data_IF_892241588888
#
_entry.id   IF_892241588888
#
_cell.length_a   1.000
_cell.length_b   1.000
_cell.length_c   1.000
_cell.angle_alpha   90.00
_cell.angle_beta   90.00
_cell.angle_gamma   90.00
#
_symmetry.space_group_name_H-M   'P 1'
#
loop_
_entity.id
_entity.type
_entity.pdbx_description
1 polymer ?
#
# COMPACT_ATOMS: atom_id res chain seq x y z
N UNK A 1 13.35 -8.96 -7.82
CA UNK A 1 15.05 -9.32 -9.10
C UNK A 1 15.29 -10.94 -9.58
N UNK A 2 15.90 -11.30 -10.33
CA UNK A 2 15.90 -12.46 -11.07
C UNK A 2 16.65 -13.33 -9.97
N UNK A 3 17.69 -12.87 -9.03
CA UNK A 3 18.18 -13.70 -7.79
C UNK A 3 18.31 -13.30 -6.72
N UNK A 4 16.81 -12.94 -6.26
CA UNK A 4 16.18 -12.91 -5.33
C UNK A 4 15.16 -14.22 -5.13
N UNK A 5 15.38 -14.74 -3.99
CA UNK A 5 14.39 -16.05 -3.80
C UNK A 5 13.80 -16.14 -2.56
N UNK A 6 14.87 -15.14 -1.28
CA UNK A 6 14.13 -15.09 -0.25
C UNK A 6 14.37 -13.23 0.48
N UNK A 7 14.46 -13.14 1.56
CA UNK A 7 14.49 -11.71 1.71
C UNK A 7 15.65 -11.52 2.32
N UNK A 8 16.30 -12.33 2.49
CA UNK A 8 17.81 -12.40 3.17
C UNK A 8 18.28 -11.91 2.07
N UNK A 9 18.31 -12.51 0.82
CA UNK A 9 18.80 -11.94 -0.26
C UNK A 9 18.83 -10.67 -1.15
N UNK A 10 18.02 -9.52 -0.22
CA UNK A 10 18.38 -8.28 -0.22
C UNK A 10 19.17 -7.82 0.22
N UNK A 11 19.75 -8.18 0.91
CA UNK A 11 20.91 -7.51 2.13
C UNK A 11 22.23 -7.09 1.42
N UNK A 12 22.49 -6.12 1.42
CA UNK A 12 23.64 -5.17 0.82
C UNK A 12 22.99 -4.73 -0.64
N UNK A 13 21.54 -4.87 -1.07
CA UNK A 13 21.15 -4.61 -2.65
C UNK A 13 20.20 -3.61 -1.88
N UNK A 14 20.16 -2.65 -3.33
CA UNK A 14 18.83 -1.51 -3.81
C UNK A 14 17.29 -2.09 -3.67
N UNK A 15 16.75 -1.59 -2.90
CA UNK A 15 14.97 -1.82 -2.69
C UNK A 15 14.26 -0.50 -2.73
N UNK A 16 13.73 -0.23 -3.95
CA UNK A 16 12.72 0.64 -4.02
C UNK A 16 11.91 1.09 -3.05
N UNK A 17 11.42 2.10 -2.20
CA UNK A 17 10.14 2.58 -1.98
C UNK A 17 9.78 3.57 -2.85
N UNK A 18 8.64 3.99 -2.36
CA UNK A 18 7.35 5.44 -3.25
C UNK A 18 8.47 6.82 -2.28
N UNK A 19 8.23 6.72 -0.92
CA UNK A 19 9.54 7.60 0.13
C UNK A 19 9.65 6.93 1.41
N UNK A 20 10.51 7.33 1.86
CA UNK A 20 10.49 7.05 3.57
C UNK A 20 9.55 7.64 4.14
N UNK A 21 8.62 8.13 4.16
CA UNK A 21 7.51 8.82 5.06
C UNK A 21 5.92 7.93 4.08
N UNK A 22 6.34 6.55 3.12
CA UNK A 22 4.67 5.94 2.78
C UNK A 22 5.11 4.93 3.63
N UNK A 23 3.58 4.50 4.02
CA UNK A 23 3.07 2.51 4.22
C UNK A 23 4.11 1.77 3.76
N UNK A 24 4.69 1.71 2.37
CA UNK A 24 5.16 1.17 1.87
C UNK A 24 6.69 0.91 2.58
N UNK A 25 7.34 1.48 2.68
CA UNK A 25 8.17 2.18 3.66
C UNK A 25 8.17 1.30 5.06
N UNK A 26 7.25 1.41 5.62
CA UNK A 26 7.00 0.71 6.66
C UNK A 26 6.47 -1.18 6.37
N UNK A 27 6.15 -1.28 5.10
CA UNK A 27 6.08 -2.30 4.67
C UNK A 27 7.41 -3.44 5.14
N UNK A 28 8.68 -2.58 4.00
CA UNK A 28 9.74 -2.91 4.13
C UNK A 28 9.98 -2.98 5.36
N UNK A 29 10.18 -2.15 6.40
CA UNK A 29 10.92 -2.49 7.50
C UNK A 29 10.33 -3.51 8.33
N UNK A 30 8.90 -3.96 8.54
CA UNK A 30 8.20 -5.21 8.98
C UNK A 30 8.29 -6.39 8.76
N UNK A 31 8.96 -6.20 7.02
CA UNK A 31 8.98 -7.39 6.78
C UNK A 31 10.48 -8.15 6.63
N UNK A 32 11.47 -6.83 6.82
CA UNK A 32 13.02 -7.13 7.49
C UNK A 32 13.17 -7.29 8.55
N UNK A 33 12.38 -7.38 9.91
CA UNK A 33 12.01 -6.99 10.97
C UNK A 33 11.84 -8.86 11.11
N UNK A 34 10.44 -9.08 10.49
CA UNK A 34 10.45 -10.10 10.83
C UNK A 34 11.22 -11.68 10.38
N UNK A 35 12.15 -10.90 9.55
CA UNK A 35 13.29 -11.82 9.09
C UNK A 35 14.35 -11.98 10.12
N UNK A 36 14.80 -10.99 10.88
CA UNK A 36 15.19 -11.15 11.54
C UNK A 36 16.76 -9.94 10.99
N UNK A 37 16.41 -9.40 10.31
CA UNK A 37 17.05 -8.16 9.16
C UNK A 37 16.77 -7.08 9.57
N UNK A 38 18.19 -6.12 10.19
CA UNK A 38 18.33 -4.63 10.44
C UNK A 38 18.13 -4.27 9.24
N UNK A 39 16.79 -2.84 9.67
CA UNK A 39 16.60 -2.34 7.93
C UNK A 39 17.76 -1.50 7.12
N UNK A 40 18.80 -1.50 8.06
CA UNK A 40 20.25 -0.42 7.31
C UNK A 40 20.76 -1.97 6.68
N UNK A 41 20.60 -2.90 6.73
CA UNK A 41 21.20 -3.69 6.13
C UNK A 41 21.03 -3.56 4.70
N UNK A 42 19.78 -3.34 4.32
CA UNK A 42 19.18 -3.14 2.68
C UNK A 42 19.27 -1.73 2.74
N UNK A 43 19.33 -1.59 1.07
CA UNK A 43 19.49 -0.29 0.62
C UNK A 43 18.40 0.11 0.48
N UNK A 44 17.83 0.95 1.30
CA UNK A 44 16.01 1.52 0.85
C UNK A 44 16.19 2.88 -0.51
N UNK A 45 15.97 2.83 -1.47
CA UNK A 45 15.89 3.74 -2.39
C UNK A 45 14.62 4.38 -2.45
N UNK A 46 14.79 5.68 -2.54
CA UNK A 46 13.33 5.99 -2.80
C UNK A 46 13.02 6.63 -4.40
N UNK A 47 12.04 6.04 -4.82
CA UNK A 47 12.22 6.39 -6.95
C UNK A 47 10.62 6.41 -6.70
N UNK A 48 10.29 7.07 -7.99
CA UNK A 48 8.87 7.59 -8.59
C UNK A 48 8.21 6.14 -8.58
N UNK A 49 7.06 5.26 -8.36
CA UNK A 49 6.09 4.18 -8.91
C UNK A 49 6.37 3.98 -10.04
N UNK A 50 6.06 4.98 -10.92
CA UNK A 50 6.04 4.11 -12.49
C UNK A 50 7.74 3.78 -13.27
N UNK A 51 8.47 4.31 -12.38
CA UNK A 51 10.25 4.03 -12.67
C UNK A 51 10.37 2.84 -12.55
N UNK A 52 9.57 1.79 -11.29
CA UNK A 52 10.15 1.12 -10.66
C UNK A 52 10.28 -0.20 -11.18
N UNK A 53 8.81 -0.38 -12.16
CA UNK A 53 9.22 -1.80 -12.82
C UNK A 53 10.69 -1.81 -14.13
N UNK A 54 10.99 -0.13 -14.90
CA UNK A 54 12.35 -0.61 -15.42
C UNK A 54 13.39 -0.36 -14.71
N UNK A 55 13.39 -0.03 -13.47
CA UNK A 55 14.54 -0.14 -12.85
C UNK A 55 14.54 -1.48 -12.36
N UNK A 56 13.54 -2.27 -11.94
CA UNK A 56 13.82 -3.79 -11.99
C UNK A 56 14.23 -5.13 -12.96
N UNK A 57 14.13 -4.66 -14.04
CA UNK A 57 14.00 -5.15 -15.53
C UNK A 57 15.57 -4.97 -15.50
N UNK A 58 16.56 -3.64 -15.67
CA UNK A 58 17.26 -3.17 -15.84
C UNK A 58 18.49 -3.63 -14.78
N UNK A 59 17.95 -4.05 -13.69
CA UNK A 59 18.93 -4.71 -12.25
C UNK A 59 19.37 -3.69 -11.87
N UNK A 60 18.66 -2.73 -11.77
CA UNK A 60 19.01 -1.37 -11.06
C UNK A 60 18.90 -1.30 -9.09
N UNK A 61 17.76 -2.30 -9.08
CA UNK A 61 17.10 -2.52 -7.82
C UNK A 61 16.53 -4.13 -7.93
N UNK A 62 16.97 -4.47 -6.46
CA UNK A 62 16.42 -5.76 -6.58
C UNK A 62 15.24 -5.93 -6.59
N UNK A 63 14.49 -5.22 -5.88
CA UNK A 63 13.30 -5.42 -5.50
C UNK A 63 12.24 -4.12 -5.47
N UNK A 64 11.19 -3.82 -5.32
CA UNK A 64 10.49 -2.67 -4.64
C UNK A 64 9.04 -3.06 -4.12
N UNK A 65 8.73 -2.18 -3.47
CA UNK A 65 6.82 -2.14 -2.64
C UNK A 65 6.19 -0.84 -2.91
N UNK A 66 5.22 -0.91 -3.62
CA UNK A 66 4.04 0.16 -4.46
C UNK A 66 2.72 -0.66 -4.22
N UNK A 67 2.04 0.58 -4.53
CA UNK A 67 0.66 0.14 -4.92
C UNK A 67 0.55 -0.19 -6.52
N UNK A 68 -0.10 -1.30 -6.29
CA UNK A 68 -1.15 -1.60 -7.79
C UNK A 68 -1.44 -0.03 -8.86
N UNK A 69 -1.17 -0.24 -10.47
CA UNK A 69 -0.93 -1.85 -11.14
C UNK A 69 0.54 -1.84 -11.32
N UNK A 70 1.97 -1.26 -10.41
CA UNK A 70 2.77 -1.28 -10.75
C UNK A 70 3.52 -2.71 -10.50
N UNK A 71 3.37 -3.29 -9.50
CA UNK A 71 3.64 -4.63 -8.77
C UNK A 71 2.80 -5.60 -10.19
N UNK A 72 2.06 -5.91 -10.94
CA UNK A 72 1.40 -6.51 -11.95
C UNK A 72 2.51 -6.15 -12.66
N UNK A 73 2.80 -4.99 -13.48
CA UNK A 73 3.40 -4.79 -14.44
C UNK A 73 4.78 -5.37 -14.39
N UNK A 74 5.47 -5.51 -13.51
CA UNK A 74 6.81 -6.55 -13.47
C UNK A 74 6.63 -8.03 -13.30
N UNK A 75 5.08 -8.70 -13.20
CA UNK A 75 5.00 -9.99 -12.98
C UNK A 75 4.28 -10.25 -14.47
N UNK A 76 3.51 -9.50 -15.03
CA UNK A 76 2.80 -9.45 -16.78
C UNK A 76 4.08 -9.54 -17.54
N UNK A 77 4.79 -8.54 -17.34
CA UNK A 77 6.66 -8.56 -18.21
C UNK A 77 7.51 -9.65 -17.94
N UNK A 78 7.27 -10.81 -16.75
CA UNK A 78 7.78 -11.43 -16.64
C UNK A 78 9.45 -11.15 -15.84
N UNK A 79 9.45 -9.97 -15.35
CA UNK A 79 10.33 -9.61 -14.59
C UNK A 79 10.77 -9.26 -13.51
N UNK A 80 9.90 -9.87 -13.06
CA UNK A 80 9.37 -9.54 -11.60
C UNK A 80 8.91 -10.75 -10.86
N UNK A 81 8.79 -11.22 -10.16
CA UNK A 81 7.91 -12.42 -9.01
C UNK A 81 7.61 -11.39 -7.61
N UNK A 82 6.35 -11.69 -7.30
CA UNK A 82 5.86 -11.41 -6.21
C UNK A 82 6.76 -12.54 -4.64
N UNK A 83 7.29 -11.62 -4.40
CA UNK A 83 7.92 -12.53 -2.64
C UNK A 83 6.73 -12.33 -1.59
N UNK A 84 6.35 -11.06 -1.25
CA UNK A 84 4.72 -11.20 -0.65
C UNK A 84 4.17 -9.87 -0.59
N UNK A 85 2.85 -10.61 -0.95
CA UNK A 85 1.82 -9.61 -0.23
C UNK A 85 1.56 -8.64 1.01
N UNK A 86 1.04 -7.50 0.53
CA UNK A 86 0.97 -6.62 1.84
C UNK A 86 0.90 -7.56 3.48
N UNK A 87 -0.30 -8.02 2.73
CA UNK A 87 -1.68 -7.97 4.20
C UNK A 87 -0.86 -9.60 4.61
N UNK A 88 0.59 -10.44 3.84
CA UNK A 88 1.39 -11.39 4.89
C UNK A 88 1.81 -10.59 5.56
N UNK A 89 2.53 -9.22 5.40
CA UNK A 89 3.34 -8.84 6.06
C UNK A 89 2.47 -8.12 7.40
N UNK A 90 2.19 -7.07 6.84
CA UNK A 90 0.98 -6.51 7.88
C UNK A 90 -0.40 -6.46 7.28
N UNK A 91 -0.84 -7.31 8.42
CA UNK A 91 -2.48 -8.19 7.94
C UNK A 91 -3.66 -6.12 8.38
N UNK A 92 -4.64 -6.31 7.30
CA UNK A 92 -5.20 -5.32 7.35
C UNK A 92 -4.34 -3.65 7.17
N UNK A 93 -3.44 -3.73 6.46
CA UNK A 93 -2.24 -2.68 6.46
C UNK A 93 -3.03 -1.70 5.71
N UNK A 94 -2.73 -0.42 6.13
CA UNK A 94 -3.07 0.79 5.71
C UNK A 94 -2.71 1.33 4.69
N UNK A 95 -2.98 1.18 3.71
CA UNK A 95 -2.31 2.02 1.97
C UNK A 95 -2.78 3.24 1.79
N UNK A 96 -3.50 3.78 1.81
CA UNK A 96 -4.39 5.32 1.76
C UNK A 96 -5.66 5.38 2.98
N UNK A 97 -5.95 6.74 2.94
CA UNK A 97 -7.08 7.15 3.92
C UNK A 97 -7.77 8.44 3.31
N UNK A 98 -9.03 8.42 3.20
CA UNK A 98 -9.47 9.88 3.35
C UNK A 98 -9.47 10.44 3.69
N UNK A 99 -9.41 11.36 3.31
CA UNK A 99 -8.67 12.59 4.63
C UNK A 99 -9.74 13.93 4.20
N UNK A 100 -10.45 14.44 4.98
CA UNK A 100 -11.13 15.84 5.12
C UNK A 100 -11.09 16.74 5.71
N UNK A 101 -10.99 17.92 5.36
CA UNK A 101 -10.67 19.07 6.10
C UNK A 101 -11.67 18.94 7.82
N UNK A 102 -11.20 19.22 8.76
CA UNK A 102 -12.09 18.91 9.91
C UNK A 102 -13.15 20.31 9.87
N UNK A 103 -12.81 22.01 9.70
CA UNK A 103 -14.14 22.76 9.39
C UNK A 103 -14.89 22.29 8.41
N UNK A 104 -14.59 21.50 7.29
CA UNK A 104 -15.86 21.29 6.47
C UNK A 104 -16.56 19.74 7.13
N UNK A 105 -16.01 19.15 7.53
CA UNK A 105 -16.69 18.08 8.60
C UNK A 105 -17.26 18.92 9.48
N UNK A 106 -17.47 19.97 10.20
CA UNK A 106 -18.04 20.40 11.34
C UNK A 106 -18.95 21.31 11.21
N UNK A 107 -19.02 21.96 9.52
CA UNK A 107 -20.22 22.73 8.89
C UNK A 107 -20.96 21.79 7.67
N UNK A 108 -20.75 20.79 7.63
CA UNK A 108 -20.99 19.66 6.63
C UNK A 108 -21.51 18.59 7.16
N UNK A 109 -21.68 18.16 8.49
CA UNK A 109 -21.94 16.62 8.68
C UNK A 109 -22.55 15.79 7.96
N UNK A 110 -23.87 15.87 7.42
CA UNK A 110 -24.55 14.49 7.01
C UNK A 110 -24.45 14.98 5.34
N UNK A 111 -23.80 15.49 5.04
CA UNK A 111 -23.00 15.55 3.40
C UNK A 111 -21.96 14.81 3.68
N UNK A 112 -21.23 15.11 4.43
CA UNK A 112 -19.67 14.05 5.10
C UNK A 112 -19.95 12.84 5.19
N UNK A 113 -21.43 12.29 6.09
CA UNK A 113 -21.75 10.89 6.44
C UNK A 113 -22.41 10.42 4.81
N UNK A 114 -23.40 11.37 4.13
CA UNK A 114 -23.82 10.88 2.66
C UNK A 114 -22.41 10.15 1.97
N UNK A 115 -21.53 10.97 2.00
CA UNK A 115 -20.12 10.74 1.41
C UNK A 115 -19.71 9.27 1.62
N UNK A 116 -19.49 9.35 3.01
CA UNK A 116 -18.49 7.98 3.08
C UNK A 116 -19.50 6.79 3.23
N UNK A 117 -20.84 7.10 3.09
CA UNK A 117 -21.82 6.13 3.07
C UNK A 117 -21.69 5.54 1.39
N UNK A 118 -21.87 6.24 0.45
CA UNK A 118 -21.53 5.98 -1.01
C UNK A 118 -19.51 5.59 -1.55
N UNK A 119 -18.84 6.06 -0.61
CA UNK A 119 -17.61 5.36 -0.59
C UNK A 119 -17.13 4.12 -0.10
N UNK A 120 -18.05 3.89 1.29
CA UNK A 120 -18.18 2.39 1.49
C UNK A 120 -18.97 1.67 0.69
N UNK A 121 -20.05 2.21 0.08
CA UNK A 121 -20.84 1.25 -1.01
C UNK A 121 -20.20 0.96 -1.96
N UNK A 122 -19.47 2.25 -2.40
CA UNK A 122 -18.52 2.32 -3.98
C UNK A 122 -17.53 1.11 -3.93
N UNK A 123 -16.94 1.00 -2.56
CA UNK A 123 -15.82 -0.32 -2.02
C UNK A 123 -16.25 -1.82 -2.61
N UNK A 124 -17.59 -1.83 -1.70
CA UNK A 124 -18.60 -2.81 -1.54
C UNK A 124 -19.16 -3.66 -3.30
N UNK A 125 -19.08 -2.87 -4.08
CA UNK A 125 -19.52 -2.92 -5.36
C UNK A 125 -18.27 -3.22 -6.25
N UNK A 126 -17.03 -2.56 -5.92
CA UNK A 126 -15.91 -2.84 -6.32
C UNK A 126 -14.85 -3.88 -6.24
N UNK A 127 -15.21 -4.83 -4.75
CA UNK A 127 -15.48 -5.85 -3.98
C UNK A 127 -15.47 -6.94 -5.26
N UNK A 128 -16.87 -6.55 -5.48
CA UNK A 128 -17.22 -7.75 -6.61
C UNK A 128 -16.25 -8.60 -7.40
N UNK A 129 -15.32 -7.45 -7.97
CA UNK A 129 -14.49 -7.79 -9.28
C UNK A 129 -14.89 -8.47 -10.78
N UNK A 130 -15.99 -7.65 -10.91
CA UNK A 130 -17.32 -8.64 -11.71
C UNK A 130 -17.16 -7.57 -13.34
N UNK A 131 -17.06 -7.83 -14.27
CA UNK A 131 -17.04 -7.00 -15.54
C UNK A 131 -17.33 -5.64 -15.24
N UNK A 132 -17.91 -5.30 -14.41
CA UNK A 132 -18.27 -3.58 -14.14
C UNK A 132 -17.63 -2.97 -13.91
N UNK A 133 -17.07 -3.98 -13.02
CA UNK A 133 -15.87 -3.38 -12.00
C UNK A 133 -14.39 -3.10 -12.54
N UNK A 134 -14.47 -4.43 -13.69
CA UNK A 134 -13.25 -4.36 -14.73
C UNK A 134 -13.27 -3.11 -15.45
N UNK A 135 -14.61 -2.58 -16.42
CA UNK A 135 -14.76 -1.65 -17.13
C UNK A 135 -14.77 -0.54 -16.81
N UNK A 136 -15.18 -0.25 -14.92
CA UNK A 136 -14.71 1.12 -14.72
C UNK A 136 -13.54 1.77 -14.22
N UNK A 137 -12.62 0.34 -13.97
CA UNK A 137 -11.52 0.44 -13.55
C UNK A 137 -10.73 0.78 -14.64
N UNK A 138 -10.93 0.50 -15.61
CA UNK A 138 -10.35 0.32 -16.90
C UNK A 138 -10.54 1.77 -17.35
N UNK A 139 -11.13 2.22 -17.12
CA UNK A 139 -11.82 3.96 -17.74
C UNK A 139 -10.79 4.78 -16.86
N UNK A 140 -9.55 4.67 -15.63
CA UNK A 140 -9.18 4.79 -14.77
C UNK A 140 -7.78 4.32 -15.11
N UNK A 141 -7.68 3.73 -14.97
CA UNK A 141 -6.47 2.93 -15.38
C UNK A 141 -5.64 2.65 -16.82
N UNK A 142 -4.77 3.24 -17.39
CA UNK A 142 -4.01 3.24 -18.45
C UNK A 142 -3.43 1.62 -18.59
N UNK A 143 -3.56 0.81 -18.64
CA UNK A 143 -2.58 -0.40 -18.56
C UNK A 143 -3.23 -1.40 -19.54
N UNK A 144 -2.33 -2.06 -19.94
CA UNK A 144 -3.06 -3.86 -20.45
C UNK A 144 -3.86 -4.60 -19.84
N UNK A 145 -4.65 -5.53 -20.68
CA UNK A 145 -5.90 -6.00 -20.02
C UNK A 145 -5.53 -7.09 -18.64
N UNK A 146 -4.09 -7.58 -19.24
CA UNK A 146 -3.77 -8.76 -18.51
C UNK A 146 -3.08 -8.00 -16.94
N UNK A 147 -2.43 -6.76 -16.94
CA UNK A 147 -2.05 -6.45 -15.61
C UNK A 147 -2.91 -5.90 -15.19
N UNK A 148 -4.18 -5.01 -15.47
CA UNK A 148 -5.93 -4.80 -15.23
C UNK A 148 -5.94 -6.03 -14.38
N UNK A 149 -6.14 -7.18 -14.84
CA UNK A 149 -6.61 -8.58 -13.97
C UNK A 149 -5.79 -9.09 -13.18
N UNK A 150 -4.40 -9.10 -13.16
CA UNK A 150 -4.03 -9.24 -12.34
C UNK A 150 -3.82 -8.48 -11.13
N UNK A 151 -3.73 -6.85 -11.40
CA UNK A 151 -4.53 -5.62 -10.33
C UNK A 151 -4.86 -5.94 -9.36
N UNK A 152 -6.91 -6.31 -9.95
CA UNK A 152 -7.37 -6.57 -9.37
C UNK A 152 -8.03 -7.95 -8.74
N UNK A 153 -7.19 -8.64 -8.99
CA UNK A 153 -6.93 -10.00 -8.17
C UNK A 153 -6.34 -9.31 -6.68
N UNK A 154 -5.53 -8.83 -6.76
CA UNK A 154 -4.18 -8.20 -5.62
C UNK A 154 -5.03 -7.59 -4.92
N UNK A 155 -5.79 -6.70 -5.32
CA UNK A 155 -6.51 -5.26 -4.31
C UNK A 155 -7.55 -5.60 -3.75
N UNK A 156 -7.86 -5.47 -2.13
CA UNK A 156 -8.78 -5.63 -2.07
C UNK A 156 -9.66 -4.42 -1.56
N UNK A 157 -10.82 -4.27 -1.91
CA UNK A 157 -11.99 -3.33 -1.55
C UNK A 157 -12.93 -3.36 -0.58
N UNK A 158 -12.51 -4.18 0.36
CA UNK A 158 -12.91 -5.07 1.64
C UNK A 158 -12.79 -4.10 2.53
N UNK A 159 -13.57 -4.21 3.72
CA UNK A 159 -13.45 -3.30 4.85
C UNK A 159 -12.24 -2.22 4.75
N UNK A 160 -12.83 -1.17 4.43
CA UNK A 160 -12.70 0.55 4.11
C UNK A 160 -12.27 1.09 5.43
N UNK A 161 -12.48 0.70 6.45
CA UNK A 161 -12.59 1.10 8.04
C UNK A 161 -10.89 0.88 8.47
N UNK A 162 -10.27 1.94 8.68
CA UNK A 162 -9.07 1.87 9.64
C UNK A 162 -9.10 1.34 10.55
N UNK A 163 -8.41 -0.29 10.87
CA UNK A 163 -8.96 -0.95 12.08
C UNK A 163 -7.68 -0.09 13.45
N UNK A 164 -8.00 -0.37 14.55
CA UNK A 164 -7.07 0.30 15.50
C UNK A 164 -5.89 -0.61 15.41
N UNK A 165 -5.74 -2.01 15.69
CA UNK A 165 -4.94 -2.78 15.89
C UNK A 165 -3.84 -2.60 14.42
N UNK A 166 -4.17 -2.44 13.52
CA UNK A 166 -3.59 -1.72 12.37
C UNK A 166 -2.79 -0.38 12.60
N UNK A 167 -3.56 0.07 13.06
CA UNK A 167 -3.16 1.78 12.93
C UNK A 167 -1.99 1.90 14.11
N UNK A 168 -2.29 0.86 14.91
CA UNK A 168 -0.92 0.86 15.84
C UNK A 168 0.54 -0.05 15.32
N UNK A 169 0.67 -0.63 14.37
CA UNK A 169 1.67 -1.50 13.49
C UNK A 169 2.18 0.26 13.20
N UNK A 170 1.32 0.63 12.31
CA UNK A 170 1.87 2.10 11.46
C UNK A 170 2.38 2.81 12.85
N UNK A 171 1.85 3.16 13.95
CA UNK A 171 2.35 4.27 15.13
C UNK A 171 3.75 3.76 15.61
N UNK A 172 3.86 2.53 16.04
CA UNK A 172 4.63 1.72 16.77
C UNK A 172 6.23 1.80 15.76
N UNK A 173 5.69 1.38 14.43
CA UNK A 173 6.99 1.51 13.39
C UNK A 173 7.68 3.20 13.07
N UNK A 174 6.64 3.92 12.90
CA UNK A 174 7.21 5.50 12.87
C UNK A 174 7.76 5.99 14.25
N UNK A 175 7.55 5.75 15.61
CA UNK A 175 8.54 5.80 16.57
C UNK A 175 10.11 4.64 16.15
N UNK A 176 10.03 3.45 16.20
CA UNK A 176 10.80 2.60 16.07
C UNK A 176 11.82 3.25 15.05
N UNK A 177 11.37 3.59 13.66
CA UNK A 177 12.18 4.43 12.35
C UNK A 177 12.51 5.68 12.74
N UNK A 178 12.48 6.40 13.73
CA UNK A 178 12.58 7.84 14.34
C UNK A 178 11.74 8.42 13.42
N UNK A 179 10.79 8.31 12.52
CA UNK A 179 10.18 9.05 11.81
C UNK A 179 9.14 10.38 12.51
N UNK A 180 9.03 10.00 13.43
CA UNK A 180 7.80 10.99 14.32
C UNK A 180 8.43 10.59 15.96
N UNK A 181 8.64 11.49 16.71
CA UNK A 181 8.88 11.83 18.05
C UNK A 181 7.73 11.53 18.64
N UNK A 182 6.71 12.02 17.84
CA UNK A 182 5.28 11.54 19.17
C UNK A 182 3.68 10.99 18.25
N UNK A 183 4.09 10.48 17.42
CA UNK A 183 2.38 10.47 16.45
C UNK A 183 1.44 10.33 17.17
N UNK A 184 0.34 11.07 16.42
CA UNK A 184 -0.86 11.32 17.26
C UNK A 184 -1.57 9.18 17.11
N UNK A 185 -2.80 9.48 18.82
CA UNK A 185 -3.36 8.32 18.82
C UNK A 185 -4.35 7.98 18.14
N UNK A 186 -4.90 6.99 18.16
CA UNK A 186 -5.72 6.21 17.08
C UNK A 186 -7.01 7.08 16.97
N UNK A 187 -7.43 7.92 18.31
CA UNK A 187 -8.32 8.57 18.66
C UNK A 187 -8.04 9.97 18.22
N UNK A 188 -7.16 10.34 17.83
CA UNK A 188 -6.58 11.91 17.26
C UNK A 188 -6.50 11.49 15.50
N UNK A 189 -6.38 10.70 15.61
CA UNK A 189 -6.49 10.35 13.96
C UNK A 189 -7.42 9.88 13.22
N UNK A 190 -8.12 9.02 13.14
CA UNK A 190 -9.41 8.28 12.85
C UNK A 190 -10.98 8.75 13.15
N UNK A 191 -11.31 9.38 12.74
CA UNK A 191 -13.48 9.41 13.05
C UNK A 191 -13.98 8.62 12.42
N UNK A 192 -13.80 7.25 13.26
CA UNK A 192 -14.62 6.34 12.93
C UNK A 192 -16.29 6.85 13.59
N UNK A 193 -16.46 7.74 13.57
CA UNK A 193 -17.79 8.23 13.80
C UNK A 193 -19.19 8.28 12.46
N UNK A 194 -18.11 7.99 11.38
CA UNK A 194 -18.39 7.88 9.78
C UNK A 194 -19.19 6.74 9.52
N UNK A 195 -18.25 5.89 9.61
CA UNK A 195 -18.31 4.09 9.06
C UNK A 195 -18.94 3.48 10.13
N UNK A 196 -20.03 2.32 9.88
CA UNK A 196 -20.39 1.41 11.14
C UNK A 196 -19.93 0.35 10.20
#
# INVERSE_FOLDING_TARGET
GKDIESVEDLIGKPFAIPSRFSTHNILLFEMLEKHGIAYDEVEAVEMPPAEMPAALAEGRIAGYVVAEPFGAISVSLENGKVLYQSEEIWQDSIDCGLVLRGQFIEKNRDLVQSFVNDYVAGGELAQLKDDHTHDVVGEYLTVEEDVLDLSLQWISYDNLKIEEDSYKVLRDALLEMELSENPPTYEDFVDSSFIN
#
